data_IF_249348081065
#
_entry.id   IF_249348081065
#
_cell.length_a   1.000
_cell.length_b   1.000
_cell.length_c   1.000
_cell.angle_alpha   90.00
_cell.angle_beta   90.00
_cell.angle_gamma   90.00
#
_symmetry.space_group_name_H-M   'P 1'
#
loop_
_entity.id
_entity.type
_entity.pdbx_description
1 polymer ?
#
# COMPACT_ATOMS: atom_id res chain seq x y z
N UNK A 1 10.75 -44.01 -14.45
CA UNK A 1 9.65 -43.46 -14.14
C UNK A 1 9.94 -42.12 -13.04
N UNK A 2 9.84 -40.76 -13.84
CA UNK A 2 9.87 -39.49 -13.41
C UNK A 2 9.40 -38.49 -13.82
N UNK A 3 8.65 -38.84 -15.04
CA UNK A 3 8.21 -37.64 -15.86
C UNK A 3 6.59 -37.57 -15.38
N UNK A 4 6.29 -38.45 -14.79
CA UNK A 4 4.70 -37.77 -14.76
C UNK A 4 4.51 -36.85 -13.48
N UNK A 5 5.07 -36.56 -12.58
CA UNK A 5 5.36 -35.72 -11.29
C UNK A 5 4.68 -34.48 -11.57
N UNK A 6 5.65 -34.04 -12.32
CA UNK A 6 5.99 -32.07 -13.35
C UNK A 6 4.89 -32.14 -13.69
N UNK A 7 3.67 -32.82 -14.09
CA UNK A 7 2.97 -32.31 -15.49
C UNK A 7 1.69 -32.54 -14.14
N UNK A 8 1.42 -33.15 -12.97
CA UNK A 8 0.59 -32.95 -11.81
C UNK A 8 0.58 -31.48 -11.32
N UNK A 9 2.24 -31.23 -11.06
CA UNK A 9 2.57 -29.79 -10.43
C UNK A 9 1.96 -29.18 -10.53
N UNK A 10 2.09 -28.47 -12.56
CA UNK A 10 2.03 -27.31 -13.22
C UNK A 10 0.60 -27.54 -13.58
N UNK A 11 -0.40 -28.45 -13.54
CA UNK A 11 -1.56 -28.77 -13.63
C UNK A 11 -2.39 -28.01 -12.08
N UNK A 12 -1.78 -28.55 -11.37
CA UNK A 12 -2.13 -27.99 -9.85
C UNK A 12 -1.68 -26.10 -9.72
N UNK A 13 -0.62 -25.91 -10.31
CA UNK A 13 -0.02 -24.43 -10.22
C UNK A 13 -1.10 -23.70 -11.36
N UNK A 14 -1.71 -24.37 -12.47
CA UNK A 14 -2.39 -23.39 -13.38
C UNK A 14 -3.74 -23.68 -12.54
N UNK A 15 -4.28 -24.64 -12.12
CA UNK A 15 -5.74 -24.51 -11.99
C UNK A 15 -5.77 -23.80 -10.18
N UNK A 16 -4.61 -23.63 -9.64
CA UNK A 16 -4.43 -22.48 -8.42
C UNK A 16 -4.61 -21.01 -8.93
N UNK A 17 -3.89 -20.74 -10.23
CA UNK A 17 -4.24 -19.58 -10.64
C UNK A 17 -4.93 -19.31 -11.60
N UNK A 18 -5.96 -19.61 -11.99
CA UNK A 18 -7.28 -19.66 -11.94
C UNK A 18 -8.27 -19.34 -11.01
N UNK A 19 -7.91 -20.04 -9.77
CA UNK A 19 -9.03 -19.88 -9.10
C UNK A 19 -8.23 -18.56 -8.38
N UNK A 20 -7.13 -17.75 -8.51
CA UNK A 20 -6.67 -16.52 -7.74
C UNK A 20 -7.02 -15.58 -8.69
N UNK A 21 -7.40 -15.85 -9.78
CA UNK A 21 -7.84 -14.86 -11.06
C UNK A 21 -9.42 -14.50 -10.87
N UNK A 22 -9.89 -15.28 -10.66
CA UNK A 22 -11.82 -15.09 -10.42
C UNK A 22 -11.97 -14.91 -9.10
N UNK A 23 -11.05 -15.00 -7.82
CA UNK A 23 -10.83 -14.15 -6.86
C UNK A 23 -10.86 -12.80 -6.88
N UNK A 24 -9.91 -12.40 -7.72
CA UNK A 24 -9.65 -11.07 -8.56
C UNK A 24 -10.39 -10.21 -8.68
N UNK A 25 -11.34 -10.97 -9.65
CA UNK A 25 -12.51 -10.20 -10.64
C UNK A 25 -13.92 -10.19 -9.54
N UNK A 26 -14.13 -11.41 -8.96
CA UNK A 26 -15.09 -10.95 -7.67
C UNK A 26 -15.00 -10.22 -6.80
N UNK A 27 -13.79 -9.62 -6.17
CA UNK A 27 -13.09 -8.53 -5.16
C UNK A 27 -13.21 -7.64 -6.34
N UNK A 28 -13.10 -7.27 -7.36
CA UNK A 28 -13.45 -5.96 -8.27
C UNK A 28 -14.75 -5.46 -8.77
N UNK A 29 -15.17 -6.91 -8.78
CA UNK A 29 -17.04 -6.67 -9.10
C UNK A 29 -17.81 -6.56 -7.60
N UNK A 30 -17.58 -7.21 -6.48
CA UNK A 30 -18.09 -6.58 -5.27
C UNK A 30 -17.74 -5.39 -4.54
N UNK A 31 -16.86 -4.65 -4.81
CA UNK A 31 -16.75 -2.87 -4.68
C UNK A 31 -17.18 -1.64 -5.32
N UNK A 32 -17.97 -2.57 -6.43
CA UNK A 32 -18.67 -1.57 -6.76
C UNK A 32 -20.55 -1.71 -6.77
N UNK A 33 -20.51 -2.90 -5.88
CA UNK A 33 -21.51 -3.48 -6.26
C UNK A 33 -22.65 -3.02 -4.46
N UNK A 34 -21.81 -2.82 -3.50
CA UNK A 34 -22.02 -2.16 -2.27
C UNK A 34 -21.73 -0.92 -2.14
N UNK A 35 -22.48 0.03 -2.64
CA UNK A 35 -23.14 1.36 -2.26
C UNK A 35 -23.68 1.47 -0.57
N UNK A 36 -22.50 0.65 0.04
CA UNK A 36 -22.99 1.42 1.33
C UNK A 36 -22.85 2.65 1.32
N UNK A 37 -24.14 3.63 1.31
CA UNK A 37 -24.74 4.82 1.67
C UNK A 37 -23.52 5.07 2.75
N UNK A 38 -22.38 5.39 3.27
CA UNK A 38 -21.79 5.98 4.47
C UNK A 38 -22.83 7.23 4.26
N UNK A 39 -23.51 7.34 5.38
CA UNK A 39 -24.15 8.77 5.94
C UNK A 39 -23.26 9.60 6.04
N UNK A 40 -22.52 10.38 5.21
CA UNK A 40 -21.97 12.08 4.69
C UNK A 40 -22.82 12.36 5.92
N UNK A 41 -22.55 12.37 7.42
CA UNK A 41 -23.55 13.09 8.57
C UNK A 41 -23.26 12.65 9.70
N UNK A 42 -21.38 12.69 10.07
CA UNK A 42 -21.41 13.71 11.16
C UNK A 42 -19.74 14.33 10.28
N UNK A 43 -19.87 15.32 10.33
CA UNK A 43 -18.29 15.88 10.35
C UNK A 43 -17.50 15.63 11.63
N UNK A 44 -16.87 14.38 11.94
CA UNK A 44 -15.42 14.63 12.31
C UNK A 44 -14.71 14.91 11.61
N UNK A 45 -14.42 16.73 11.60
CA UNK A 45 -13.00 17.10 10.84
C UNK A 45 -11.76 16.54 11.73
N UNK A 46 -11.84 15.55 11.12
CA UNK A 46 -10.13 14.12 11.25
C UNK A 46 -9.51 15.45 10.06
N UNK A 47 -8.84 16.82 10.29
CA UNK A 47 -8.08 17.78 9.49
C UNK A 47 -7.18 16.68 8.82
N UNK A 48 -7.49 16.75 7.37
CA UNK A 48 -6.86 16.00 6.28
C UNK A 48 -5.50 17.06 6.79
N UNK A 49 -5.32 17.87 6.89
CA UNK A 49 -4.07 18.69 7.09
C UNK A 49 -3.24 18.07 8.48
N UNK A 50 -3.76 17.14 9.25
CA UNK A 50 -3.36 16.36 10.73
C UNK A 50 -3.19 15.34 10.10
N UNK A 51 -3.42 14.35 8.97
CA UNK A 51 -2.97 13.22 8.31
C UNK A 51 -2.09 13.71 7.63
N UNK A 52 -2.07 14.38 7.01
CA UNK A 52 -0.77 15.07 5.64
C UNK A 52 0.11 15.16 6.62
N UNK A 53 0.20 15.87 7.63
CA UNK A 53 1.54 16.52 8.64
C UNK A 53 2.08 14.90 9.11
N UNK A 54 0.81 14.09 9.73
CA UNK A 54 1.37 12.76 10.76
C UNK A 54 2.04 12.02 9.33
N UNK A 55 1.64 11.82 8.16
CA UNK A 55 2.04 11.58 7.02
C UNK A 55 3.54 11.50 6.35
N UNK A 56 3.49 13.08 6.26
CA UNK A 56 5.23 13.14 6.01
C UNK A 56 5.98 13.14 7.08
N UNK A 57 5.31 13.49 8.25
CA UNK A 57 6.50 13.06 9.15
C UNK A 57 6.70 11.41 9.71
N UNK A 58 5.96 10.77 9.33
CA UNK A 58 6.20 9.43 9.25
C UNK A 58 7.14 9.03 7.89
N UNK A 59 6.86 9.80 6.89
CA UNK A 59 8.23 9.31 5.89
C UNK A 59 9.41 10.32 6.58
N UNK A 60 9.33 11.13 7.29
CA UNK A 60 10.43 11.75 7.69
C UNK A 60 11.51 10.93 8.74
N UNK A 61 10.75 10.05 9.61
CA UNK A 61 11.05 9.43 10.38
C UNK A 61 11.52 7.95 9.79
N UNK A 62 10.87 7.56 8.92
CA UNK A 62 11.40 6.24 7.75
C UNK A 62 13.13 6.90 7.63
N UNK A 63 13.22 7.83 6.78
CA UNK A 63 13.92 8.64 6.17
C UNK A 63 15.17 8.39 7.29
N UNK A 64 14.94 9.05 8.21
CA UNK A 64 15.77 9.16 9.57
C UNK A 64 16.52 7.84 9.44
N UNK A 65 15.35 6.43 10.21
CA UNK A 65 15.98 5.04 10.14
C UNK A 65 16.53 4.86 9.35
N UNK A 66 16.62 5.08 8.55
CA UNK A 66 17.53 4.14 7.19
C UNK A 66 18.82 4.74 7.18
N UNK A 67 18.93 6.33 7.12
CA UNK A 67 19.98 7.07 7.53
C UNK A 67 20.99 5.86 8.25
N UNK A 68 20.17 5.79 9.69
CA UNK A 68 21.01 5.49 11.01
C UNK A 68 21.35 4.00 10.55
N UNK A 69 20.65 3.20 9.98
CA UNK A 69 20.75 1.99 9.45
C UNK A 69 21.75 1.80 8.53
N UNK A 70 21.80 2.91 7.95
CA UNK A 70 23.00 2.81 6.76
C UNK A 70 24.34 3.25 7.09
N UNK A 71 24.54 4.42 8.36
CA UNK A 71 25.57 4.97 9.23
C UNK A 71 25.97 3.57 10.36
N UNK A 72 25.36 2.87 10.37
CA UNK A 72 25.47 1.60 11.26
C UNK A 72 26.50 0.61 10.86
N UNK A 73 25.42 0.60 9.50
CA UNK A 73 26.31 -0.53 8.33
C UNK A 73 27.66 0.02 7.77
N UNK A 74 27.38 0.92 7.40
CA UNK A 74 28.85 1.62 7.51
C UNK A 74 30.00 2.22 8.26
N UNK A 75 29.79 1.75 9.22
CA UNK A 75 30.30 1.65 10.76
C UNK A 75 30.64 0.81 11.47
N UNK A 76 30.85 -0.65 10.16
CA UNK A 76 30.87 -2.18 10.62
C UNK A 76 30.17 -2.12 11.91
N UNK A 77 28.89 -1.91 12.31
CA UNK A 77 28.03 -2.62 13.18
C UNK A 77 27.38 -3.77 12.74
N UNK A 78 27.32 -5.08 13.96
CA UNK A 78 26.26 -6.30 13.37
C UNK A 78 25.03 -5.71 13.03
N UNK A 79 24.73 -4.65 12.00
CA UNK A 79 23.23 -4.91 11.72
C UNK A 79 23.25 -5.70 10.13
N UNK A 80 22.27 -6.75 10.15
CA UNK A 80 22.25 -7.64 8.95
C UNK A 80 21.43 -6.48 7.63
N UNK A 81 22.43 -6.79 6.44
CA UNK A 81 22.08 -6.03 5.21
C UNK A 81 20.44 -6.45 4.85
N UNK A 82 19.62 -7.51 5.37
CA UNK A 82 18.18 -7.45 5.16
C UNK A 82 17.37 -6.49 6.05
N UNK A 83 17.80 -6.33 6.97
CA UNK A 83 16.76 -5.19 7.91
C UNK A 83 17.07 -3.91 7.20
N UNK A 84 18.40 -3.72 6.68
CA UNK A 84 18.68 -2.72 5.62
C UNK A 84 17.29 -2.65 4.17
N UNK A 85 17.90 -3.58 3.45
CA UNK A 85 16.53 -3.55 2.28
C UNK A 85 15.46 -3.95 2.87
N UNK A 86 14.93 -4.38 3.70
CA UNK A 86 13.58 -3.92 4.78
C UNK A 86 13.17 -2.63 4.62
N UNK A 87 13.67 -1.97 5.29
CA UNK A 87 13.58 -0.81 5.83
C UNK A 87 13.39 0.23 4.55
N UNK A 88 14.15 0.26 3.45
CA UNK A 88 14.37 0.64 2.21
C UNK A 88 12.84 0.40 1.58
N UNK A 89 12.96 -1.00 1.59
CA UNK A 89 11.13 -1.44 0.62
C UNK A 89 9.90 -1.02 1.88
N UNK A 90 10.16 -0.60 2.87
CA UNK A 90 9.29 0.09 3.55
C UNK A 90 8.90 1.09 3.61
N UNK A 91 9.92 2.30 3.80
CA UNK A 91 10.06 3.99 3.04
C UNK A 91 9.38 3.58 1.88
N UNK A 92 9.89 3.09 0.83
CA UNK A 92 9.77 3.21 -0.23
C UNK A 92 7.90 2.78 -0.17
N UNK A 93 7.22 1.79 0.24
CA UNK A 93 5.91 1.79 0.04
C UNK A 93 4.80 2.48 0.79
N UNK A 94 5.58 3.07 1.70
CA UNK A 94 5.28 4.33 2.73
C UNK A 94 5.03 5.94 1.89
N UNK A 95 6.00 5.73 1.44
CA UNK A 95 6.15 7.39 0.07
C UNK A 95 5.05 6.69 -0.53
N UNK A 96 4.98 5.81 -1.54
CA UNK A 96 3.75 5.67 -2.52
C UNK A 96 2.33 5.71 -2.24
N UNK A 97 2.19 5.51 -1.09
CA UNK A 97 0.69 5.26 0.10
C UNK A 97 0.36 7.05 0.08
N UNK A 98 1.70 7.70 0.37
CA UNK A 98 1.57 8.77 0.93
C UNK A 98 0.30 9.79 -0.82
N UNK A 99 1.98 9.38 -1.65
CA UNK A 99 1.30 10.31 -2.64
C UNK A 99 0.06 10.17 -2.85
N UNK A 100 -0.68 8.59 -3.28
CA UNK A 100 -1.83 8.39 -3.50
C UNK A 100 -3.09 9.17 -2.33
N UNK A 101 -2.80 8.75 -1.21
CA UNK A 101 -3.35 9.50 -0.29
C UNK A 101 -3.57 11.26 -0.89
N UNK A 102 -2.35 12.26 -0.90
CA UNK A 102 -2.32 13.55 -1.57
C UNK A 102 -3.21 13.35 -2.60
N UNK A 103 -3.15 12.91 -3.62
CA UNK A 103 -3.72 12.77 -4.87
C UNK A 103 -5.47 12.63 -5.03
N UNK A 104 -5.65 11.94 -3.83
CA UNK A 104 -7.15 11.17 -4.04
C UNK A 104 -7.94 12.61 -2.92
N UNK A 105 -7.28 13.13 -1.94
CA UNK A 105 -7.54 14.24 -1.42
C UNK A 105 -7.75 15.89 -2.10
N UNK A 106 -6.78 16.04 -2.90
CA UNK A 106 -6.99 17.37 -4.18
C UNK A 106 -7.86 17.20 -4.84
N UNK A 107 -8.08 15.36 -5.17
CA UNK A 107 -9.49 15.50 -6.10
C UNK A 107 -10.71 15.49 -5.41
N UNK A 108 -10.93 15.37 -4.21
CA UNK A 108 -11.87 15.26 -3.38
C UNK A 108 -12.12 16.78 -3.09
N UNK A 109 -11.28 17.68 -3.15
CA UNK A 109 -11.52 18.97 -2.75
C UNK A 109 -11.65 19.93 -4.32
N UNK A 110 -11.17 19.37 -5.43
CA UNK A 110 -11.59 19.69 -6.49
C UNK A 110 -13.26 19.30 -6.72
N UNK A 111 -13.52 18.39 -6.57
CA UNK A 111 -14.94 17.57 -7.21
C UNK A 111 -15.69 18.51 -5.97
N UNK A 112 -15.86 18.80 -4.98
CA UNK A 112 -16.48 19.70 -3.99
C UNK A 112 -16.49 21.29 -4.49
N UNK A 113 -15.54 21.64 -5.17
CA UNK A 113 -15.45 23.33 -5.64
C UNK A 113 -15.92 23.21 -7.04
N UNK A 114 -15.89 22.15 -7.78
CA UNK A 114 -16.79 21.91 -9.16
C UNK A 114 -18.11 21.41 -9.00
N UNK A 115 -18.89 21.03 -7.74
CA UNK A 115 -19.83 20.55 -7.68
C UNK A 115 -20.98 21.86 -7.65
N UNK A 116 -21.81 22.71 -8.78
CA UNK A 116 -22.47 23.26 -9.07
C UNK A 116 -23.41 23.79 -7.76
N UNK A 117 -23.80 24.50 -7.16
CA UNK A 117 -24.89 25.18 -6.34
C UNK A 117 -25.89 25.14 -7.10
#
# INVERSE_FOLDING_TARGET
MVRGNYESSVASLLSQIEANRDRLDTARLGDVATEQRTQVGQTSELNFYDLARDALDGVHASQQESKVLKEAFDSGEDVPLTNVVLAMQKSSLAFEATLQVRNKVLKAYEDILNMPV
#
